data_IF_663635458642
#
_entry.id   IF_663635458642
#
_cell.length_a   1.000
_cell.length_b   1.000
_cell.length_c   1.000
_cell.angle_alpha   90.00
_cell.angle_beta   90.00
_cell.angle_gamma   90.00
#
_symmetry.space_group_name_H-M   'P 1'
#
loop_
_entity.id
_entity.type
_entity.pdbx_description
1 polymer ?
#
# COMPACT_ATOMS: atom_id res chain seq x y z
N UNK A 1 36.35 18.39 -27.53
CA UNK A 1 35.29 17.76 -27.48
C UNK A 1 35.18 18.29 -25.89
N UNK A 2 33.46 19.02 -25.60
CA UNK A 2 33.21 19.41 -24.72
C UNK A 2 32.58 18.04 -23.62
N UNK A 3 33.32 17.99 -22.52
CA UNK A 3 32.54 17.19 -21.28
C UNK A 3 31.93 17.11 -20.97
N UNK A 4 30.54 15.93 -20.88
CA UNK A 4 29.17 15.91 -20.78
C UNK A 4 29.40 16.12 -19.15
N UNK A 5 28.12 16.83 -18.81
CA UNK A 5 27.99 17.55 -17.65
C UNK A 5 27.94 15.96 -16.71
N UNK A 6 28.30 16.03 -15.58
CA UNK A 6 27.94 14.60 -14.88
C UNK A 6 26.62 14.60 -13.73
N UNK A 7 26.00 13.53 -13.92
CA UNK A 7 24.67 13.29 -13.51
C UNK A 7 24.44 13.88 -11.84
N UNK A 8 25.10 13.95 -11.73
CA UNK A 8 25.16 15.54 -10.46
C UNK A 8 25.25 16.81 -10.79
N UNK A 9 25.65 17.08 -11.14
CA UNK A 9 25.69 18.84 -12.02
C UNK A 9 24.52 18.88 -12.63
N UNK A 10 23.92 17.95 -13.53
CA UNK A 10 22.83 17.90 -14.30
C UNK A 10 21.46 18.63 -13.09
N UNK A 11 21.66 17.38 -11.88
CA UNK A 11 20.60 17.00 -11.27
C UNK A 11 20.48 18.69 -10.27
N UNK A 12 21.54 19.40 -9.96
CA UNK A 12 21.92 20.42 -9.06
C UNK A 12 21.28 21.60 -10.35
N UNK A 13 21.68 22.17 -11.58
CA UNK A 13 20.90 22.79 -12.52
C UNK A 13 19.59 22.91 -12.40
N UNK A 14 19.03 21.68 -12.77
CA UNK A 14 17.80 21.56 -12.66
C UNK A 14 17.40 22.50 -10.70
N UNK A 15 17.60 21.59 -10.36
CA UNK A 15 17.01 21.94 -8.80
C UNK A 15 17.12 23.57 -8.50
N UNK A 16 18.50 24.56 -9.08
CA UNK A 16 18.56 25.84 -9.08
C UNK A 16 17.94 26.40 -9.88
N UNK A 17 16.97 26.19 -11.28
CA UNK A 17 16.17 26.28 -11.76
C UNK A 17 15.15 26.11 -11.16
N UNK A 18 14.39 25.50 -10.54
CA UNK A 18 12.98 25.55 -9.81
C UNK A 18 13.03 26.18 -8.65
N UNK A 19 14.39 26.31 -7.91
CA UNK A 19 14.12 27.21 -7.03
C UNK A 19 14.27 29.06 -7.59
N UNK A 20 14.94 29.22 -8.41
CA UNK A 20 14.16 30.40 -9.22
C UNK A 20 13.05 30.47 -9.48
N UNK A 21 11.93 29.78 -10.06
CA UNK A 21 11.03 29.80 -10.54
C UNK A 21 10.28 30.00 -9.13
N UNK A 22 10.35 29.21 -8.24
CA UNK A 22 9.55 29.05 -6.97
C UNK A 22 9.64 30.22 -6.16
N UNK A 23 10.82 31.12 -6.41
CA UNK A 23 11.17 32.51 -5.61
C UNK A 23 10.89 33.72 -6.53
N UNK A 24 10.15 33.70 -7.51
CA UNK A 24 9.41 34.55 -8.51
C UNK A 24 10.50 35.40 -9.74
N UNK A 25 11.89 34.53 -9.07
CA UNK A 25 12.83 35.18 -10.11
C UNK A 25 13.04 34.64 -11.70
N UNK A 26 12.74 33.89 -12.08
CA UNK A 26 12.08 32.84 -13.23
C UNK A 26 10.51 32.92 -13.17
N UNK A 27 10.03 32.63 -15.01
CA UNK A 27 9.43 32.00 -15.34
C UNK A 27 9.13 30.55 -15.14
N UNK A 28 8.31 29.69 -15.30
CA UNK A 28 8.44 28.44 -15.88
C UNK A 28 8.83 28.03 -17.43
N UNK A 29 8.66 28.74 -17.90
CA UNK A 29 8.71 29.10 -19.50
C UNK A 29 10.87 29.12 -19.41
N UNK A 30 10.95 30.30 -19.19
CA UNK A 30 12.21 30.41 -19.30
C UNK A 30 13.14 29.45 -18.36
N UNK A 31 12.76 28.85 -17.51
CA UNK A 31 13.81 27.90 -16.80
C UNK A 31 13.12 26.66 -17.53
N UNK A 32 12.43 26.11 -18.56
CA UNK A 32 12.03 25.07 -19.27
C UNK A 32 13.08 25.40 -20.67
N UNK A 33 13.30 26.92 -21.00
CA UNK A 33 13.58 27.48 -22.14
C UNK A 33 15.82 27.01 -21.79
N UNK A 34 16.21 27.49 -20.64
CA UNK A 34 17.38 27.38 -20.26
C UNK A 34 17.45 26.18 -19.77
N UNK A 35 16.99 25.01 -19.92
CA UNK A 35 17.28 23.67 -19.46
C UNK A 35 17.31 22.38 -21.12
N UNK A 36 16.65 23.33 -21.89
CA UNK A 36 16.07 22.62 -23.29
C UNK A 36 15.42 21.66 -22.72
N UNK A 37 14.25 21.74 -22.41
CA UNK A 37 12.93 20.98 -22.07
C UNK A 37 11.45 21.87 -22.38
N UNK A 38 10.72 20.50 -23.05
CA UNK A 38 9.40 21.56 -22.45
C UNK A 38 8.72 21.90 -21.17
N UNK A 39 8.22 23.01 -21.33
CA UNK A 39 7.41 23.89 -20.08
C UNK A 39 6.42 22.84 -19.52
N UNK A 40 6.56 21.44 -19.95
CA UNK A 40 5.40 20.07 -19.07
C UNK A 40 6.22 19.04 -18.84
N UNK A 41 7.42 19.58 -19.02
CA UNK A 41 8.36 17.96 -18.76
C UNK A 41 9.18 19.07 -17.62
N UNK A 42 9.30 20.62 -17.68
CA UNK A 42 9.87 21.08 -16.21
C UNK A 42 8.58 20.93 -15.57
N UNK A 43 7.79 21.43 -15.60
CA UNK A 43 6.63 21.08 -13.95
C UNK A 43 6.76 19.64 -13.75
N UNK A 44 6.67 18.54 -14.60
CA UNK A 44 6.92 17.27 -13.65
C UNK A 44 8.11 17.29 -12.82
N UNK A 45 9.65 17.87 -12.94
CA UNK A 45 10.44 18.03 -12.41
C UNK A 45 10.30 18.69 -11.26
N UNK A 46 9.39 20.16 -11.48
CA UNK A 46 9.46 20.61 -10.09
C UNK A 46 8.04 19.74 -9.24
N UNK A 47 7.79 19.39 -9.23
CA UNK A 47 6.74 18.73 -9.07
C UNK A 47 7.62 17.60 -7.99
N UNK A 48 8.25 16.78 -8.84
CA UNK A 48 8.81 15.57 -7.95
C UNK A 48 9.60 16.32 -6.84
N UNK A 49 10.71 17.04 -7.62
CA UNK A 49 11.87 18.03 -6.99
C UNK A 49 10.95 18.23 -5.38
N UNK A 50 9.78 19.44 -5.62
CA UNK A 50 8.77 19.69 -4.17
C UNK A 50 8.56 18.76 -3.33
N UNK A 51 8.21 17.54 -4.18
CA UNK A 51 7.46 16.28 -3.17
C UNK A 51 8.83 16.15 -2.40
N UNK A 52 9.59 15.43 -3.40
CA UNK A 52 10.77 15.15 -2.67
C UNK A 52 11.68 16.08 -0.90
N UNK A 53 11.26 16.98 -1.42
CA UNK A 53 11.98 18.10 -0.61
C UNK A 53 10.83 18.35 0.80
N UNK A 54 9.41 18.64 0.42
CA UNK A 54 8.64 18.35 1.58
C UNK A 54 8.36 17.36 2.21
N UNK A 55 8.69 16.03 1.48
CA UNK A 55 8.64 14.53 1.97
C UNK A 55 10.09 14.30 3.21
N UNK A 56 10.82 15.34 3.07
CA UNK A 56 12.65 15.56 3.72
C UNK A 56 12.43 16.37 4.75
N UNK A 57 11.90 17.03 4.89
CA UNK A 57 11.24 18.21 5.71
C UNK A 57 10.50 17.92 6.64
N UNK A 58 9.56 17.11 6.16
CA UNK A 58 8.01 16.45 6.72
C UNK A 58 8.92 15.08 8.36
N UNK A 59 8.30 15.91 9.79
CA UNK A 59 8.40 15.07 10.43
C UNK A 59 8.29 13.68 10.20
N UNK A 60 9.28 12.72 10.41
CA UNK A 60 9.44 11.18 10.16
C UNK A 60 9.70 10.54 12.03
N UNK A 61 8.51 9.77 11.79
CA UNK A 61 9.01 8.93 13.13
C UNK A 61 10.49 8.52 13.10
N UNK A 62 11.30 8.49 14.22
CA UNK A 62 12.16 8.02 14.48
C UNK A 62 12.80 6.42 13.96
N UNK A 63 13.33 6.22 12.64
CA UNK A 63 13.69 4.38 12.32
C UNK A 63 13.34 4.67 10.72
N UNK A 64 14.00 3.61 10.32
CA UNK A 64 14.11 2.97 8.95
C UNK A 64 12.45 2.98 8.69
N UNK A 65 12.08 4.41 7.70
CA UNK A 65 10.21 3.84 7.03
C UNK A 65 9.89 2.81 7.16
N UNK A 66 8.75 1.70 7.19
CA UNK A 66 9.00 0.39 7.21
C UNK A 66 8.70 0.22 5.32
N UNK A 67 9.72 -0.59 5.33
CA UNK A 67 9.37 -1.07 3.50
C UNK A 67 7.55 -0.91 3.01
N UNK A 68 7.64 -0.40 1.97
CA UNK A 68 6.35 -0.65 1.47
C UNK A 68 5.62 -1.97 1.35
N UNK A 69 4.76 -1.85 2.19
CA UNK A 69 4.50 -3.24 2.22
C UNK A 69 4.79 -4.44 2.03
N UNK A 70 5.54 -5.29 2.04
CA UNK A 70 6.55 -6.05 0.97
C UNK A 70 5.21 -6.98 0.12
N UNK A 71 4.69 -7.11 -1.33
CA UNK A 71 4.14 -8.00 -1.42
C UNK A 71 3.65 -9.49 -1.03
N UNK A 72 4.76 -9.76 -0.15
CA UNK A 72 4.67 -11.24 0.20
C UNK A 72 3.22 -11.24 1.65
N UNK A 73 3.61 -9.86 2.56
CA UNK A 73 2.66 -9.16 3.57
C UNK A 73 0.78 -9.34 3.24
N UNK A 74 1.24 -8.60 2.03
CA UNK A 74 -0.31 -8.47 1.58
C UNK A 74 -0.56 -9.95 1.26
N UNK A 75 -0.11 -10.65 0.31
CA UNK A 75 -0.26 -12.32 -0.37
C UNK A 75 -0.70 -12.75 1.36
N UNK A 76 0.22 -12.95 2.20
CA UNK A 76 0.04 -13.55 3.34
C UNK A 76 -1.04 -12.77 4.02
N UNK A 77 -1.53 -11.81 4.24
CA UNK A 77 -3.08 -11.27 4.81
C UNK A 77 -4.36 -11.96 3.95
N UNK A 78 -4.16 -12.14 2.51
CA UNK A 78 -5.34 -12.48 1.99
C UNK A 78 -5.83 -14.08 2.28
N UNK A 79 -4.46 -15.06 2.58
CA UNK A 79 -4.33 -16.20 2.49
C UNK A 79 -4.90 -16.59 3.68
N UNK A 80 -4.72 -15.53 5.35
CA UNK A 80 -4.87 -15.77 6.56
C UNK A 80 -6.42 -15.01 6.04
N UNK A 81 -6.95 -14.22 5.61
CA UNK A 81 -8.67 -14.27 5.45
C UNK A 81 -9.55 -15.41 4.80
N UNK A 82 -8.57 -15.58 3.78
CA UNK A 82 -9.05 -17.57 3.07
C UNK A 82 -9.22 -18.53 4.23
N UNK A 83 -8.35 -18.57 4.68
CA UNK A 83 -8.40 -19.81 6.26
C UNK A 83 -9.28 -19.63 6.98
N UNK A 84 -9.52 -18.77 7.35
CA UNK A 84 -10.16 -18.19 8.69
C UNK A 84 -11.81 -18.42 7.99
N UNK A 85 -12.04 -17.70 6.86
CA UNK A 85 -13.24 -18.21 5.93
C UNK A 85 -13.61 -19.36 6.19
N UNK A 86 -12.84 -20.69 5.40
CA UNK A 86 -13.13 -22.01 5.57
C UNK A 86 -13.07 -22.41 6.92
N UNK A 87 -12.97 -21.56 8.14
CA UNK A 87 -12.97 -22.73 9.25
C UNK A 87 -13.88 -21.86 9.92
N UNK A 88 -14.17 -21.04 9.59
CA UNK A 88 -16.05 -20.51 9.92
C UNK A 88 -16.98 -21.73 8.93
N UNK A 89 -17.20 -22.00 7.71
CA UNK A 89 -17.32 -22.67 7.12
C UNK A 89 -17.49 -24.09 7.79
N UNK A 90 -16.29 -24.76 8.11
CA UNK A 90 -16.78 -25.64 8.71
C UNK A 90 -17.45 -25.80 10.31
N UNK A 91 -16.83 -24.54 10.87
CA UNK A 91 -17.29 -25.00 12.05
C UNK A 91 -19.00 -24.99 12.26
N UNK A 92 -19.28 -23.86 10.92
CA UNK A 92 -21.05 -24.13 10.83
C UNK A 92 -21.76 -25.29 10.38
N UNK A 93 -20.89 -26.08 9.46
CA UNK A 93 -21.26 -27.31 9.13
C UNK A 93 -20.95 -28.31 9.94
N UNK A 94 -20.21 -28.17 10.95
CA UNK A 94 -20.42 -28.96 12.17
C UNK A 94 -21.41 -28.51 13.28
N UNK A 95 -21.64 -27.49 14.08
CA UNK A 95 -22.70 -27.49 14.13
C UNK A 95 -24.12 -27.65 13.72
N UNK A 96 -24.22 -27.38 12.59
CA UNK A 96 -25.37 -28.16 11.77
C UNK A 96 -25.63 -29.56 11.97
N UNK A 97 -24.43 -30.30 12.01
CA UNK A 97 -24.56 -32.14 11.82
C UNK A 97 -24.96 -32.26 13.33
N UNK A 98 -24.06 -31.61 14.58
CA UNK A 98 -24.40 -32.04 15.59
C UNK A 98 -26.18 -31.66 15.96
N UNK A 99 -26.97 -30.44 15.38
CA UNK A 99 -27.97 -30.28 16.17
C UNK A 99 -28.82 -31.01 15.20
N UNK A 100 -28.64 -31.45 14.13
CA UNK A 100 -28.71 -32.90 13.62
C UNK A 100 -29.48 -34.01 14.18
N UNK A 101 -28.04 -34.44 14.62
CA UNK A 101 -27.80 -35.58 15.68
C UNK A 101 -28.84 -35.29 16.87
N UNK A 102 -28.98 -34.70 17.35
CA UNK A 102 -29.60 -33.98 18.53
C UNK A 102 -31.15 -34.51 17.81
N UNK A 103 -31.65 -34.19 16.58
CA UNK A 103 -32.92 -34.33 15.84
C UNK A 103 -33.15 -35.82 16.22
N UNK A 104 -31.90 -36.49 15.51
CA UNK A 104 -32.23 -37.85 14.59
C UNK A 104 -32.14 -38.70 15.86
N UNK A 105 -31.84 -38.29 17.35
CA UNK A 105 -31.88 -39.06 17.96
C UNK A 105 -33.60 -40.03 18.45
N UNK A 106 -33.35 -41.13 18.53
CA UNK A 106 -35.09 -41.83 18.37
C UNK A 106 -35.68 -41.52 19.65
N UNK A 107 -36.99 -41.31 19.52
CA UNK A 107 -37.63 -41.24 20.55
C UNK A 107 -38.20 -42.78 20.90
N UNK A 108 -37.06 -43.40 20.96
CA UNK A 108 -37.44 -44.59 21.16
C UNK A 108 -36.07 -44.98 21.94
N UNK A 109 -36.93 -45.05 23.34
CA UNK A 109 -36.07 -45.35 24.50
C UNK A 109 -36.86 -45.95 25.51
N UNK A 110 -37.37 -47.01 25.95
CA UNK A 110 -38.11 -47.74 26.65
C UNK A 110 -39.12 -48.00 27.86
N UNK A 111 -40.10 -47.70 27.49
CA UNK A 111 -40.94 -48.45 28.32
C UNK A 111 -41.13 -49.31 29.37
N UNK A 112 -39.96 -49.71 30.36
CA UNK A 112 -39.77 -50.77 31.06
C UNK A 112 -40.50 -50.62 32.71
N UNK A 113 -41.92 -50.95 32.47
CA UNK A 113 -43.05 -51.14 33.28
C UNK A 113 -44.43 -51.02 32.86
N UNK A 114 -45.09 -52.24 33.90
CA UNK A 114 -44.95 -53.09 34.76
C UNK A 114 -45.87 -54.46 34.95
N UNK A 115 -45.69 -55.87 34.95
CA UNK A 115 -46.80 -56.82 35.51
C UNK A 115 -48.37 -56.31 36.14
N UNK A 116 -48.84 -57.10 35.33
CA UNK A 116 -50.78 -57.41 36.30
C UNK A 116 -50.85 -58.60 35.63
#
# INVERSE_FOLDING_TARGET
>A
MAKQPSTRQTARRRAEMIMKVRCGLLTAGQAADRLGVSRKTFYKWEQRGLSALLDSVTDQLPGRPPHPADDHRQWLEKQLGEANRQIDLLNHKMALKDVLMDLKLPSTGSDRAKKK
#
